data_IF_341035500166
#
_entry.id   IF_341035500166
#
_cell.length_a   1.000
_cell.length_b   1.000
_cell.length_c   1.000
_cell.angle_alpha   90.00
_cell.angle_beta   90.00
_cell.angle_gamma   90.00
#
_symmetry.space_group_name_H-M   'P 1'
#
loop_
_entity.id
_entity.type
_entity.pdbx_description
1 polymer ?
#
# COMPACT_ATOMS: atom_id res chain seq x y z
N UNK A 1 12.75 -5.14 18.81
CA UNK A 1 12.02 -4.09 19.82
C UNK A 1 11.00 -3.27 19.11
N UNK A 2 10.30 -2.41 19.71
CA UNK A 2 9.29 -1.68 19.76
C UNK A 2 9.40 -0.43 18.96
N UNK A 3 10.69 -0.34 18.24
CA UNK A 3 10.99 0.67 17.12
C UNK A 3 10.90 -0.21 15.91
N UNK A 4 10.84 -1.31 15.87
CA UNK A 4 11.04 -2.17 14.38
C UNK A 4 9.67 -1.61 13.64
N UNK A 5 9.74 -0.86 12.11
CA UNK A 5 8.48 -0.39 11.66
C UNK A 5 8.81 -1.32 10.33
N UNK A 6 7.09 -1.42 9.94
CA UNK A 6 7.06 -2.55 8.98
C UNK A 6 6.79 -1.87 8.31
N UNK A 7 6.85 -1.56 6.86
CA UNK A 7 6.49 -0.88 5.64
C UNK A 7 5.76 -1.74 4.77
N UNK A 8 4.75 -1.65 4.34
CA UNK A 8 4.31 -2.67 3.15
C UNK A 8 3.58 -1.78 1.99
N UNK A 9 4.51 -1.62 0.57
CA UNK A 9 4.54 -1.04 -0.47
C UNK A 9 4.13 -1.50 -1.95
N UNK A 10 2.72 -1.12 -1.90
CA UNK A 10 2.08 -1.65 -3.33
C UNK A 10 2.45 -0.81 -4.22
N UNK A 11 3.20 -1.34 -5.52
CA UNK A 11 3.54 -0.48 -6.67
C UNK A 11 2.79 -1.12 -7.50
N UNK A 12 2.14 -0.18 -8.50
CA UNK A 12 1.40 -0.41 -9.76
C UNK A 12 2.51 0.25 -11.12
N UNK A 13 3.03 -0.23 -11.88
CA UNK A 13 3.79 -0.03 -12.87
C UNK A 13 3.24 -0.19 -14.26
N UNK A 14 2.92 0.48 -15.19
CA UNK A 14 2.91 0.77 -16.28
C UNK A 14 3.99 1.09 -17.44
N UNK A 15 4.47 0.34 -18.52
CA UNK A 15 5.12 0.56 -19.15
C UNK A 15 6.47 0.84 -18.58
N UNK A 16 7.01 0.34 -17.41
CA UNK A 16 8.14 0.54 -16.86
C UNK A 16 8.29 1.73 -15.93
N UNK A 17 7.04 2.32 -15.63
CA UNK A 17 6.98 3.48 -15.00
C UNK A 17 5.83 3.31 -14.01
N UNK A 18 6.08 3.60 -12.76
CA UNK A 18 5.67 3.19 -11.24
C UNK A 18 4.52 4.88 -11.70
N UNK A 19 3.20 4.41 -11.63
CA UNK A 19 2.52 5.47 -12.05
C UNK A 19 1.77 5.55 -10.58
N UNK A 20 1.28 4.68 -10.09
CA UNK A 20 0.37 5.02 -8.29
C UNK A 20 0.69 4.03 -7.20
N UNK A 21 0.52 4.04 -6.22
CA UNK A 21 1.22 3.36 -5.01
C UNK A 21 0.59 3.29 -4.15
N UNK A 22 0.47 2.34 -3.12
CA UNK A 22 -0.08 1.91 -2.12
C UNK A 22 0.76 2.35 -1.07
N UNK A 23 0.82 2.68 -0.04
CA UNK A 23 1.96 2.98 1.09
C UNK A 23 1.37 3.12 2.26
N UNK A 24 1.57 2.05 3.27
CA UNK A 24 0.99 1.41 3.89
C UNK A 24 1.42 3.21 5.79
N UNK A 25 2.31 3.22 5.25
CA UNK A 25 2.43 4.83 6.35
C UNK A 25 1.77 5.97 6.01
N UNK A 26 0.76 6.04 4.60
CA UNK A 26 0.44 6.95 4.45
C UNK A 26 -0.94 6.54 4.42
N UNK A 27 -1.32 5.26 4.24
CA UNK A 27 -2.58 4.55 4.21
C UNK A 27 -3.56 4.62 3.40
N UNK A 28 -3.36 5.30 2.29
CA UNK A 28 -4.01 5.17 1.12
C UNK A 28 -3.44 5.21 -0.15
N UNK A 29 -4.00 5.67 -1.09
CA UNK A 29 -3.39 4.97 -2.76
C UNK A 29 -3.18 6.84 -2.93
N UNK A 30 -1.49 6.91 -3.54
CA UNK A 30 -1.27 8.05 -4.44
C UNK A 30 -0.59 8.08 -5.38
N UNK A 31 -0.65 9.10 -6.17
CA UNK A 31 -0.39 9.20 -7.80
C UNK A 31 0.97 9.60 -7.58
N UNK A 32 1.82 8.77 -8.66
CA UNK A 32 3.31 8.80 -8.96
C UNK A 32 3.54 9.83 -9.77
N UNK A 33 2.92 9.37 -11.06
CA UNK A 33 3.13 10.50 -11.78
C UNK A 33 1.10 10.63 -12.03
N UNK A 34 1.10 11.41 -13.57
CA UNK A 34 -0.49 12.56 -13.55
C UNK A 34 -1.00 10.98 -14.07
N UNK A 35 -0.66 10.17 -14.62
CA UNK A 35 -1.37 8.88 -15.03
C UNK A 35 -1.85 8.23 -13.83
N UNK A 36 -1.47 8.01 -12.87
CA UNK A 36 -1.97 7.48 -11.75
C UNK A 36 -3.14 7.99 -10.80
N UNK A 37 -3.51 9.40 -11.17
CA UNK A 37 -4.41 10.48 -10.66
C UNK A 37 -5.58 9.74 -10.71
N UNK A 38 -5.66 9.41 -11.87
CA UNK A 38 -7.41 9.08 -11.67
C UNK A 38 -7.85 7.48 -10.88
N UNK A 39 -6.88 6.80 -11.17
CA UNK A 39 -6.69 5.41 -10.55
C UNK A 39 -6.51 5.81 -8.90
N UNK A 40 -5.67 6.36 -8.55
CA UNK A 40 -5.80 6.89 -6.82
C UNK A 40 -6.63 7.23 -6.68
N UNK A 41 -7.69 8.39 -7.03
CA UNK A 41 -8.65 9.36 -7.00
C UNK A 41 -9.97 8.00 -6.39
N UNK A 42 -10.08 7.05 -7.55
CA UNK A 42 -10.71 6.24 -7.90
C UNK A 42 -10.86 5.18 -6.40
N UNK A 43 -9.89 4.79 -6.69
CA UNK A 43 -9.38 3.74 -5.24
C UNK A 43 -9.36 3.98 -4.13
N UNK A 44 -9.27 5.16 -3.84
CA UNK A 44 -9.22 6.30 -2.15
C UNK A 44 -10.85 6.29 -2.20
N UNK A 45 -11.35 6.39 -3.07
CA UNK A 45 -13.26 6.65 -2.76
C UNK A 45 -13.59 5.25 -2.76
N UNK A 46 -13.19 3.70 -2.53
CA UNK A 46 -13.65 2.66 -2.51
C UNK A 46 -13.13 2.59 -1.28
N UNK A 47 -14.50 2.57 -0.26
CA UNK A 47 -13.92 2.26 1.34
C UNK A 47 -13.42 1.00 1.57
N UNK A 48 -14.02 -0.02 0.90
CA UNK A 48 -13.50 -1.58 1.28
C UNK A 48 -12.69 -1.74 0.53
N UNK A 49 -11.69 -1.18 -0.46
CA UNK A 49 -10.75 -1.45 -0.93
C UNK A 49 -9.24 -0.89 -0.19
N UNK A 50 -10.10 0.44 0.63
CA UNK A 50 -8.80 0.91 1.37
C UNK A 50 -8.72 -0.08 2.62
N UNK A 51 -10.28 -0.07 3.16
CA UNK A 51 -9.71 -1.37 4.77
C UNK A 51 -9.49 -2.88 4.12
N UNK A 52 -9.42 -3.41 2.86
CA UNK A 52 -8.79 -4.27 2.76
C UNK A 52 -6.99 -4.33 2.84
N UNK A 53 -6.88 -3.43 2.58
CA UNK A 53 -5.44 -3.10 2.40
C UNK A 53 -4.71 -2.57 3.57
N UNK A 54 -5.42 -2.25 4.00
CA UNK A 54 -4.74 -1.96 5.75
C UNK A 54 -4.56 -3.09 6.37
N UNK A 55 -5.91 -3.91 6.29
CA UNK A 55 -5.99 -5.27 6.76
C UNK A 55 -4.63 -6.16 6.33
N UNK A 56 -4.50 -6.02 5.03
CA UNK A 56 -3.25 -7.04 4.39
C UNK A 56 -2.20 -6.33 5.37
N UNK A 57 -1.62 -5.22 5.40
CA UNK A 57 -0.80 -5.08 6.10
C UNK A 57 -0.62 -5.39 7.45
N UNK A 58 -1.45 -5.86 8.02
CA UNK A 58 -1.28 -6.35 9.83
C UNK A 58 -1.17 -7.99 9.15
N UNK A 59 -1.78 -8.30 8.52
CA UNK A 59 -1.17 -10.03 8.04
C UNK A 59 -0.05 -10.17 7.48
N UNK A 60 0.29 -9.09 7.00
CA UNK A 60 2.15 -9.29 6.06
C UNK A 60 2.79 -8.93 7.45
N UNK A 61 2.51 -8.08 8.26
CA UNK A 61 3.25 -7.75 9.58
C UNK A 61 3.47 -9.29 10.20
N UNK A 62 2.42 -9.67 11.06
CA UNK A 62 2.40 -10.92 11.88
C UNK A 62 3.19 -12.31 11.19
N UNK A 63 2.80 -11.90 9.80
CA UNK A 63 3.59 -13.77 9.19
C UNK A 63 5.16 -13.26 9.15
N UNK A 64 5.29 -12.00 8.58
CA UNK A 64 6.97 -11.73 8.75
C UNK A 64 7.51 -11.98 10.01
N UNK A 65 6.78 -11.56 10.92
CA UNK A 65 7.25 -11.92 12.80
C UNK A 65 7.77 -13.14 12.92
N UNK A 66 6.44 -13.71 12.41
CA UNK A 66 6.67 -15.01 12.54
C UNK A 66 7.94 -15.89 11.68
N UNK A 67 8.22 -15.58 10.71
CA UNK A 67 8.41 -16.21 9.82
C UNK A 67 9.74 -15.90 10.61
N UNK A 68 10.59 -14.67 10.75
CA UNK A 68 11.69 -13.96 11.20
C UNK A 68 11.84 -15.02 12.61
N UNK A 69 11.35 -15.65 13.20
CA UNK A 69 11.72 -15.95 14.76
C UNK A 69 12.08 -17.43 14.16
#
# INVERSE_FOLDING_TARGET
NGTERVRFLDRYIYNREEYVRFDSDVGEYRAVTELGRPDAEYWNGQKEILERRRAEVDTYCRHNYGVGE
#
